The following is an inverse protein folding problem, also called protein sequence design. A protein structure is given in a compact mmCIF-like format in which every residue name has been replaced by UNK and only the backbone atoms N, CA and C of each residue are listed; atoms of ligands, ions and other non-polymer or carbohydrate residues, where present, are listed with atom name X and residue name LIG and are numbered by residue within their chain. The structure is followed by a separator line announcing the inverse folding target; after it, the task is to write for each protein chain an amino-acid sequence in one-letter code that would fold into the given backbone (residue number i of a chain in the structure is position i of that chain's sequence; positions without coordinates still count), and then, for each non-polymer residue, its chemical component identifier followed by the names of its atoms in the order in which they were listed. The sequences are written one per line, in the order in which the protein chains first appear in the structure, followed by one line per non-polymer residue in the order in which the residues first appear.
data_IF_574116978959
#
_entry.id   IF_574116978959
#
_cell.length_a   1.000
_cell.length_b   1.000
_cell.length_c   1.000
_cell.angle_alpha   90.00
_cell.angle_beta   90.00
_cell.angle_gamma   90.00
#
_symmetry.space_group_name_H-M   'P 1'
#
loop_
_entity.id
_entity.type
_entity.pdbx_description
1 polymer ?
#
# COMPACT_ATOMS: atom_id res chain seq x y z
N UNK A 1 -11.03 26.98 -6.12
CA UNK A 1 -11.54 25.58 -5.96
C UNK A 1 -10.49 24.14 -5.37
N UNK A 2 -10.77 23.42 -4.64
CA UNK A 2 -9.73 22.52 -4.59
C UNK A 2 -10.14 21.15 -6.00
N UNK A 3 -9.05 21.31 -6.28
CA UNK A 3 -9.45 19.93 -7.40
C UNK A 3 -9.53 18.73 -6.73
N UNK A 4 -8.76 18.21 -5.35
CA UNK A 4 -8.78 17.32 -4.89
C UNK A 4 -9.29 17.49 -3.64
N UNK A 5 -9.97 16.47 -2.58
CA UNK A 5 -10.57 15.80 -1.45
C UNK A 5 -9.97 15.23 -0.69
N UNK A 6 -9.37 15.04 0.41
CA UNK A 6 -8.51 14.13 1.13
C UNK A 6 -9.58 13.77 2.84
N UNK A 7 -9.50 12.64 2.59
CA UNK A 7 -10.56 12.02 4.21
C UNK A 7 -9.27 11.38 4.62
N UNK A 8 -9.27 11.19 5.81
CA UNK A 8 -8.39 10.31 6.94
C UNK A 8 -9.21 9.13 7.24
N UNK A 9 -8.44 7.64 6.91
CA UNK A 9 -8.98 6.55 7.25
C UNK A 9 -7.87 5.82 8.30
N UNK A 10 -8.52 5.50 9.92
CA UNK A 10 -8.00 4.63 10.27
C UNK A 10 -8.64 3.28 10.95
N UNK A 11 -9.50 2.65 9.88
CA UNK A 11 -9.66 0.95 10.06
C UNK A 11 -9.36 0.00 8.59
N UNK A 12 -9.21 -0.71 9.19
CA UNK A 12 -8.32 -1.62 7.91
C UNK A 12 -8.41 -2.88 8.38
N UNK A 13 -8.47 -3.94 7.70
CA UNK A 13 -8.13 -4.81 7.33
C UNK A 13 -6.71 -5.72 7.32
N UNK A 14 -6.57 -6.29 7.96
CA UNK A 14 -4.52 -7.22 7.48
C UNK A 14 -4.75 -7.94 6.32
N UNK A 15 -3.52 -7.41 5.65
CA UNK A 15 -3.22 -8.21 3.92
C UNK A 15 -2.34 -8.89 4.71
N UNK A 16 -1.13 -8.56 4.85
CA UNK A 16 -0.21 -9.20 5.65
C UNK A 16 0.62 -9.16 6.95
N UNK A 17 0.67 -10.40 7.26
CA UNK A 17 2.40 -9.93 8.39
C UNK A 17 3.30 -11.20 8.52
N UNK A 18 4.43 -10.69 9.21
CA UNK A 18 5.40 -11.62 8.98
C UNK A 18 5.76 -12.64 9.78
N UNK A 19 4.80 -12.74 11.17
CA UNK A 19 4.49 -13.67 12.08
C UNK A 19 4.91 -15.19 11.42
N UNK A 20 5.96 -15.33 12.18
CA UNK A 20 6.40 -17.24 11.54
C UNK A 20 7.22 -16.85 10.98
N UNK A 21 7.92 -16.10 10.02
CA UNK A 21 9.13 -15.67 9.08
C UNK A 21 10.18 -16.11 9.46
N UNK A 22 10.86 -15.91 11.19
CA UNK A 22 11.96 -15.72 11.28
C UNK A 22 12.56 -14.78 11.32
N UNK A 23 12.12 -13.61 10.51
CA UNK A 23 12.66 -12.19 10.53
C UNK A 23 13.50 -11.60 11.62
N UNK A 24 13.82 -10.72 11.37
CA UNK A 24 15.18 -9.83 12.57
C UNK A 24 13.83 -8.41 12.94
N UNK A 25 12.74 -8.43 12.11
CA UNK A 25 11.52 -7.24 12.18
C UNK A 25 10.30 -7.98 12.08
N UNK A 26 9.49 -7.36 13.03
CA UNK A 26 8.13 -7.31 13.13
C UNK A 26 7.53 -6.43 11.94
N UNK A 27 6.58 -6.78 11.40
CA UNK A 27 5.68 -6.20 9.95
C UNK A 27 4.68 -6.55 10.26
N UNK A 28 3.67 -5.95 9.96
CA UNK A 28 2.25 -5.91 9.69
C UNK A 28 1.31 -4.82 8.54
N UNK A 29 0.77 -5.30 7.72
CA UNK A 29 0.45 -4.72 6.90
C UNK A 29 -0.67 -4.82 6.47
N UNK A 30 -2.08 -3.70 6.14
CA UNK A 30 -3.27 -3.75 6.40
C UNK A 30 -3.87 -2.92 5.02
N UNK A 31 -5.14 -3.28 4.91
CA UNK A 31 -5.83 -2.31 3.57
C UNK A 31 -6.92 -1.58 4.03
N UNK A 32 -6.68 -0.51 3.69
CA UNK A 32 -7.82 0.55 4.52
C UNK A 32 -9.96 -0.10 4.19
N UNK A 33 -10.58 -0.25 4.86
CA UNK A 33 -12.15 -0.09 5.15
C UNK A 33 -12.98 0.78 5.44
N UNK A 34 -13.84 0.50 5.29
CA UNK A 34 -15.01 2.00 5.81
C UNK A 34 -14.17 3.59 4.60
N UNK A 35 -14.26 2.90 4.07
CA UNK A 35 -13.45 4.04 3.14
C UNK A 35 -15.09 5.20 2.67
N UNK A 36 -15.18 6.30 2.78
CA UNK A 36 -16.35 7.15 2.71
C UNK A 36 -16.95 7.09 1.02
N UNK A 37 -17.80 7.25 0.76
CA UNK A 37 -18.27 7.21 0.06
C UNK A 37 -17.61 7.90 -1.47
N UNK A 38 -17.27 7.82 -2.37
CA UNK A 38 -16.17 8.13 -2.94
C UNK A 38 -15.07 9.06 -3.15
N UNK A 39 -14.55 7.89 -2.08
CA UNK A 39 -12.94 8.23 -1.94
C UNK A 39 -12.52 6.69 -2.25
N UNK A 40 -11.22 6.92 -2.45
CA UNK A 40 -10.42 5.95 -3.32
C UNK A 40 -9.15 5.94 -2.33
N UNK A 41 -8.71 4.58 -2.48
CA UNK A 41 -6.82 4.29 -1.15
C UNK A 41 -6.39 4.84 -2.37
N UNK A 42 -4.78 4.90 -2.11
CA UNK A 42 -3.63 5.34 -2.88
C UNK A 42 -2.44 4.38 -1.96
N UNK A 43 -2.62 3.68 -1.08
CA UNK A 43 -2.01 3.00 -0.49
C UNK A 43 -2.39 1.62 0.22
N UNK A 44 -1.37 1.24 1.22
CA UNK A 44 -1.61 0.24 2.11
C UNK A 44 -1.22 0.71 3.50
N UNK A 45 -1.62 0.57 4.78
CA UNK A 45 -0.92 0.86 6.00
C UNK A 45 -0.14 -0.29 6.54
N UNK A 46 0.91 -0.10 6.75
CA UNK A 46 2.21 -0.68 7.37
C UNK A 46 2.79 -0.23 8.89
N UNK A 47 3.07 -1.15 9.74
CA UNK A 47 3.38 -0.94 11.17
C UNK A 47 4.53 -1.90 11.66
N UNK A 48 5.48 -1.51 12.13
CA UNK A 48 6.47 -2.16 12.96
C UNK A 48 6.57 -3.38 13.99
N UNK A 49 5.05 -3.63 14.46
CA UNK A 49 4.97 -4.60 15.43
C UNK A 49 3.35 -5.34 14.68
N UNK A 50 2.71 -6.06 15.82
CA UNK A 50 2.07 -6.95 15.34
C UNK A 50 0.19 -6.63 16.51
N UNK A 51 0.46 -5.43 17.33
CA UNK A 51 -0.90 -4.75 17.77
C UNK A 51 -1.43 -4.12 16.68
N UNK A 52 -2.96 -3.76 17.50
CA UNK A 52 -4.11 -3.51 16.44
C UNK A 52 -3.29 -2.26 15.99
N UNK A 53 -4.38 -1.96 14.64
CA UNK A 53 -3.48 -0.59 13.78
C UNK A 53 -3.64 0.38 14.63
N UNK A 54 -2.84 1.33 14.73
CA UNK A 54 -2.75 2.74 15.62
C UNK A 54 -2.92 3.90 14.89
N UNK A 55 -2.49 3.87 13.24
CA UNK A 55 -1.82 4.82 12.56
C UNK A 55 -3.45 5.27 11.57
N UNK A 56 -3.22 5.75 10.80
CA UNK A 56 -3.90 6.48 9.60
C UNK A 56 -3.18 6.65 8.49
N UNK A 57 -3.87 6.62 7.54
CA UNK A 57 -4.09 7.09 5.74
C UNK A 57 -4.81 8.02 5.44
N UNK A 58 -4.32 8.69 4.30
CA UNK A 58 -5.41 8.99 3.60
C UNK A 58 -6.24 8.99 2.62
N UNK A 59 -7.20 9.53 1.84
CA UNK A 59 -8.05 8.79 1.23
C UNK A 59 -8.30 9.65 0.42
N UNK A 60 -8.54 9.62 -1.19
CA UNK A 60 -8.55 10.51 -2.14
C UNK A 60 -10.42 10.67 -2.64
N UNK A 61 -10.36 11.62 -2.99
CA UNK A 61 -11.29 11.92 -3.70
C UNK A 61 -11.18 13.35 -5.10
N UNK A 62 -11.64 12.87 -6.44
CA UNK A 62 -11.71 14.23 -7.13
C UNK A 62 -12.68 14.92 -7.00
N UNK A 63 -12.53 16.60 -7.19
CA UNK A 63 -13.29 17.10 -7.38
C UNK A 63 -13.55 17.99 -8.90
N UNK A 64 -12.73 17.36 -9.89
CA UNK A 64 -12.75 18.46 -10.74
C UNK A 64 -12.61 17.00 -11.89
N UNK A 65 -12.63 16.67 -13.16
CA UNK A 65 -12.11 15.86 -14.23
C UNK A 65 -10.51 15.61 -14.09
N UNK A 66 -10.09 14.19 -14.56
CA UNK A 66 -8.75 13.67 -14.72
C UNK A 66 -7.80 14.48 -13.59
N UNK A 67 -7.78 14.30 -12.37
CA UNK A 67 -6.76 14.45 -11.41
C UNK A 67 -6.60 12.97 -11.04
N UNK A 68 -7.59 11.76 -10.55
CA UNK A 68 -7.60 10.10 -10.61
C UNK A 68 -7.59 9.54 -11.72
N UNK A 69 -6.41 8.76 -11.68
CA UNK A 69 -6.06 7.62 -12.61
C UNK A 69 -5.86 6.75 -11.99
N UNK A 70 -6.36 5.15 -12.70
CA UNK A 70 -6.33 3.98 -12.39
C UNK A 70 -4.42 3.88 -12.72
N UNK A 71 -3.91 3.21 -12.02
CA UNK A 71 -2.58 2.44 -12.59
C UNK A 71 -2.44 1.75 -13.61
N UNK A 72 -1.40 1.66 -14.44
CA UNK A 72 -1.53 1.18 -15.86
C UNK A 72 -1.60 -0.52 -15.40
N UNK A 73 -0.15 -0.83 -14.51
CA UNK A 73 0.25 -2.23 -14.41
C UNK A 73 0.45 -2.05 -12.76
N UNK A 74 1.12 -2.99 -12.23
CA UNK A 74 1.74 -3.03 -11.04
C UNK A 74 2.73 -4.28 -11.26
N UNK A 75 3.99 -3.93 -10.44
CA UNK A 75 5.48 -4.20 -10.57
C UNK A 75 5.49 -5.08 -8.83
N UNK A 76 5.88 -6.07 -9.37
CA UNK A 76 5.90 -6.84 -7.91
C UNK A 76 7.04 -6.59 -7.05
N UNK A 77 7.05 -6.19 -6.20
CA UNK A 77 8.34 -5.43 -4.63
C UNK A 77 9.02 -6.97 -4.22
N UNK A 78 8.04 -7.39 -3.51
CA UNK A 78 8.16 -8.54 -2.56
C UNK A 78 7.03 -9.45 -2.31
N UNK A 79 7.22 -10.87 -2.42
CA UNK A 79 6.47 -12.34 -1.96
C UNK A 79 6.74 -12.67 -1.07
N UNK A 80 5.76 -13.41 0.04
CA UNK A 80 6.96 -13.74 1.65
C UNK A 80 6.49 -15.33 0.95
N UNK A 81 7.20 -15.75 -0.18
CA UNK A 81 7.12 -17.34 -0.83
C UNK A 81 8.83 -17.27 -0.37
N UNK A 82 8.61 -18.65 0.88
CA UNK A 82 9.86 -19.23 1.12
C UNK A 82 9.70 -18.63 2.68
N UNK A 83 9.41 -17.25 3.07
CA UNK A 83 9.32 -17.36 4.45
C UNK A 83 9.09 -17.96 5.34
N UNK A 84 7.98 -19.01 5.52
CA UNK A 84 7.18 -20.04 6.32
C UNK A 84 6.88 -18.60 7.49
N UNK A 85 6.66 -17.31 7.15
CA UNK A 85 5.06 -16.76 7.46
C UNK A 85 3.95 -17.64 7.74
N UNK A 86 3.15 -16.98 8.62
CA UNK A 86 2.13 -17.78 9.19
C UNK A 86 0.94 -17.51 7.62
N UNK A 87 1.10 -16.92 6.94
CA UNK A 87 0.01 -16.15 5.78
C UNK A 87 1.11 -15.35 4.58
N UNK A 88 0.42 -16.17 3.37
CA UNK A 88 0.65 -15.96 2.07
C UNK A 88 0.02 -13.87 1.88
N UNK A 89 1.56 -13.32 1.01
CA UNK A 89 1.20 -12.10 0.76
C UNK A 89 1.84 -11.18 -0.26
N UNK A 90 1.94 -10.44 -0.69
CA UNK A 90 2.93 -9.58 -1.77
C UNK A 90 2.69 -8.16 -1.72
N UNK A 91 3.68 -7.34 -1.67
CA UNK A 91 3.61 -6.25 -2.16
C UNK A 91 4.35 -5.53 -3.70
N UNK A 92 3.34 -4.38 -4.13
CA UNK A 92 3.30 -3.92 -5.47
C UNK A 92 3.13 -2.73 -5.40
N UNK A 93 4.14 -2.03 -6.33
CA UNK A 93 4.25 -0.85 -6.88
C UNK A 93 2.84 -0.78 -7.92
N UNK A 94 2.59 0.25 -7.56
CA UNK A 94 1.44 0.93 -8.70
C UNK A 94 2.27 1.60 -9.70
N UNK A 95 1.67 1.24 -11.03
CA UNK A 95 3.13 1.82 -12.35
C UNK A 95 1.86 2.63 -12.46
N UNK A 96 1.85 4.42 -12.47
CA UNK A 96 1.08 5.16 -12.70
C UNK A 96 0.98 5.70 -14.13
N UNK A 97 -0.23 5.56 -15.18
CA UNK A 97 -0.01 6.26 -16.52
C UNK A 97 0.76 7.86 -16.39
N UNK A 98 1.31 8.07 -17.97
CA UNK A 98 1.71 9.30 -18.01
C UNK A 98 1.13 10.85 -17.31
N UNK A 99 1.45 11.52 -16.37
CA UNK A 99 1.38 12.93 -16.26
C UNK A 99 0.45 12.08 -14.64
N UNK A 100 0.55 11.25 -14.39
CA UNK A 100 0.64 10.94 -12.71
C UNK A 100 1.49 10.44 -12.03
N UNK A 101 1.22 10.28 -10.92
CA UNK A 101 2.12 9.56 -9.79
C UNK A 101 1.57 8.34 -8.77
N UNK A 102 2.32 7.55 -8.62
CA UNK A 102 1.52 6.30 -7.79
C UNK A 102 1.99 6.60 -6.64
N UNK A 103 1.42 6.91 -5.47
CA UNK A 103 1.74 6.91 -4.34
C UNK A 103 2.24 6.59 -2.91
N UNK A 104 2.38 5.09 -3.22
CA UNK A 104 2.36 4.03 -2.27
C UNK A 104 2.76 3.02 -2.50
N UNK A 105 2.65 1.68 -1.58
CA UNK A 105 2.71 0.29 -1.99
C UNK A 105 1.52 -0.32 -1.63
N UNK A 106 1.38 -1.51 -2.51
CA UNK A 106 -0.07 -2.25 -2.40
C UNK A 106 0.37 -3.94 -1.46
N UNK A 107 -0.18 -3.75 -0.05
CA UNK A 107 -0.17 -5.13 -0.12
C UNK A 107 -1.26 -5.82 -0.17
N UNK A 108 -1.01 -6.91 -0.75
CA UNK A 108 -2.30 -8.15 -1.07
C UNK A 108 -2.26 -9.45 -0.15
N UNK A 109 -3.25 -9.80 0.27
CA UNK A 109 -2.57 -11.32 0.87
C UNK A 109 -2.86 -12.46 -0.88
N UNK A 110 -2.31 -13.37 -0.82
CA UNK A 110 -1.51 -13.87 -1.76
C UNK A 110 -0.70 -13.39 -2.35
N UNK A 111 -0.76 -14.21 -3.81
CA UNK A 111 0.53 -13.47 -4.66
C UNK A 111 0.26 -13.33 -6.29
N UNK A 112 -1.56 -13.36 -6.23
CA UNK A 112 -2.10 -12.82 -7.49
C UNK A 112 -1.64 -11.61 -7.77
N UNK A 113 -1.62 -10.49 -9.11
CA UNK A 113 -1.21 -9.56 -9.20
C UNK A 113 -2.79 -8.81 -8.92
N UNK A 114 -2.75 -7.89 -8.23
CA UNK A 114 -3.87 -7.04 -7.95
C UNK A 114 -4.50 -6.27 -9.38
N UNK A 115 -6.22 -6.18 -8.64
CA UNK A 115 -6.90 -5.03 -10.06
C UNK A 115 -6.34 -3.88 -10.22
N UNK A 116 -6.81 -3.05 -11.31
CA UNK A 116 -6.22 -1.94 -11.44
C UNK A 116 -6.90 -0.99 -10.87
N UNK A 117 -8.21 -1.55 -10.03
CA UNK A 117 -9.36 -0.90 -9.51
C UNK A 117 -8.57 -0.88 -7.89
N UNK A 118 -7.82 -1.31 -7.40
CA UNK A 118 -7.04 -1.35 -6.00
C UNK A 118 -6.61 -0.10 -5.47
N UNK A 119 -5.86 0.71 -6.35
CA UNK A 119 -6.15 2.22 -5.86
C UNK A 119 -5.87 3.03 -7.15
N UNK A 120 -5.69 4.59 -6.75
CA UNK A 120 -5.67 5.50 -7.54
C UNK A 120 -4.36 5.87 -7.25
N UNK A 121 -3.66 6.48 -8.97
CA UNK A 121 -2.84 7.39 -8.56
C UNK A 121 -3.47 8.91 -9.31
N UNK A 122 -2.24 9.97 -8.55
CA UNK A 122 -3.02 11.50 -8.36
C UNK A 122 -2.33 12.19 -9.95
N UNK A 123 -2.84 13.08 -10.28
CA UNK A 123 -2.00 13.60 -11.44
C UNK A 123 -0.77 14.50 -11.06
N UNK A 124 0.32 14.55 -11.69
CA UNK A 124 1.55 15.14 -11.25
C UNK A 124 1.54 16.39 -10.18
N UNK A 125 0.86 17.64 -10.90
CA UNK A 125 0.54 18.95 -10.40
C UNK A 125 -0.24 18.62 -9.20
N UNK A 126 -0.40 17.83 -8.34
CA UNK A 126 -1.19 17.82 -7.07
C UNK A 126 0.06 17.30 -5.76
N UNK A 127 0.88 16.62 -6.23
CA UNK A 127 2.04 15.79 -5.33
C UNK A 127 3.37 16.89 -5.20
N UNK A 128 4.06 16.48 -3.95
CA UNK A 128 5.18 16.82 -4.21
C UNK A 128 5.71 15.77 -3.55
N UNK A 129 7.22 16.28 -3.83
CA UNK A 129 8.30 14.90 -3.23
C UNK A 129 8.40 15.10 -1.82
N UNK A 130 7.99 13.98 -0.96
CA UNK A 130 8.69 13.85 0.35
C UNK A 130 9.64 13.75 0.47
N UNK A 131 9.64 13.51 2.35
CA UNK A 131 11.04 12.50 2.76
C UNK A 131 10.59 11.16 2.92
N UNK A 132 11.46 10.10 2.85
CA UNK A 132 10.97 9.20 3.46
C UNK A 132 11.66 9.02 5.32
N UNK A 133 10.51 8.42 5.56
CA UNK A 133 10.09 7.98 6.93
C UNK A 133 11.32 7.08 8.04
N UNK A 134 11.00 6.95 8.57
CA UNK A 134 11.21 5.89 9.34
C UNK A 134 11.42 4.75 8.54
N UNK A 135 12.02 3.36 8.79
CA UNK A 135 12.22 2.02 8.55
C UNK A 135 10.94 1.37 9.17
N UNK A 136 10.01 0.78 8.22
CA UNK A 136 8.78 -0.18 9.11
C UNK A 136 9.32 -1.68 9.19
N UNK A 137 9.52 -2.11 7.89
CA UNK A 137 9.96 -3.34 7.89
C UNK A 137 11.30 -3.60 6.88
N UNK A 138 11.32 -4.44 6.80
CA UNK A 138 12.81 -5.60 5.76
C UNK A 138 12.52 -7.22 6.00
N UNK A 139 13.00 -7.79 5.04
CA UNK A 139 12.82 -9.25 5.08
C UNK A 139 14.08 -9.88 5.02
N UNK A 140 14.89 -8.72 6.33
CA UNK A 140 16.31 -9.65 6.42
C UNK A 140 15.66 -10.76 7.59
N UNK A 141 16.85 -12.09 7.43
CA UNK A 141 16.54 -13.20 8.12
C UNK A 141 15.11 -14.24 7.82
N UNK A 142 14.64 -13.30 7.42
CA UNK A 142 13.15 -14.08 6.54
C UNK A 142 14.04 -15.19 5.53
N UNK A 143 13.67 -16.17 4.94
CA UNK A 143 13.66 -16.87 4.15
C UNK A 143 13.14 -16.92 3.06
N UNK A 144 12.57 -15.83 2.85
CA UNK A 144 11.72 -15.34 1.30
C UNK A 144 12.39 -15.30 0.38
N UNK A 145 12.35 -15.56 -0.73
CA UNK A 145 12.95 -16.10 -2.11
C UNK A 145 13.22 -15.20 -3.27
N UNK A 146 12.19 -13.65 -2.99
CA UNK A 146 11.91 -12.74 -3.77
C UNK A 146 11.64 -11.77 -2.84
N UNK A 147 12.75 -9.89 -3.36
CA UNK A 147 12.91 -9.20 -2.42
C UNK A 147 14.13 -8.48 -2.36
N UNK A 148 15.09 -9.19 -2.79
CA UNK A 148 16.73 -8.32 -2.59
C UNK A 148 16.95 -6.96 -3.92
#
# INVERSE_FOLDING_TARGET
MLKIKISIVNSFELAWWDKGSGGNMDGAFYNPINIPIGFHTIDSYGQSNYDFPSGSILVVKDNVPDVLAHPVDFKLIYKDTGSRASMDGSFWEPIAPEGYVAMGICCIPGYDKPDKSLVMCLRDDLVNAAKVGNLIWNDKGTGANYGR
#
